data_IF_759307564036
#
_entry.id   IF_759307564036
#
_cell.length_a   1.000
_cell.length_b   1.000
_cell.length_c   1.000
_cell.angle_alpha   90.00
_cell.angle_beta   90.00
_cell.angle_gamma   90.00
#
_symmetry.space_group_name_H-M   'P 1'
#
loop_
_entity.id
_entity.type
_entity.pdbx_description
1 polymer ?
#
# COMPACT_ATOMS: atom_id res chain seq x y z
N UNK A 1 67.06 46.00 -17.99
CA UNK A 1 65.72 45.48 -18.59
C UNK A 1 64.57 45.03 -18.04
N UNK A 2 64.02 46.26 -17.41
CA UNK A 2 61.90 45.37 -16.69
C UNK A 2 62.05 44.56 -15.85
N UNK A 3 62.01 45.14 -14.22
CA UNK A 3 60.95 45.26 -13.25
C UNK A 3 60.55 43.92 -12.73
N UNK A 4 60.44 43.65 -11.70
CA UNK A 4 60.21 43.69 -10.38
C UNK A 4 58.54 42.90 -10.30
N UNK A 5 58.97 42.05 -9.11
CA UNK A 5 58.00 41.72 -8.08
C UNK A 5 56.52 41.08 -8.39
N UNK A 6 55.95 40.55 -6.92
CA UNK A 6 55.31 38.94 -7.02
C UNK A 6 53.59 39.32 -6.75
N UNK A 7 53.04 38.51 -6.25
CA UNK A 7 52.24 37.80 -5.25
C UNK A 7 50.80 37.78 -5.77
N UNK A 8 49.66 37.04 -6.06
CA UNK A 8 48.13 36.85 -5.45
C UNK A 8 47.54 38.00 -6.07
N UNK A 9 46.13 36.91 -6.28
CA UNK A 9 44.70 37.48 -6.98
C UNK A 9 44.14 37.90 -8.15
N UNK A 10 43.57 36.67 -8.32
CA UNK A 10 42.88 36.46 -9.71
C UNK A 10 42.13 35.15 -10.17
N UNK A 11 40.80 34.44 -9.16
CA UNK A 11 40.39 33.76 -9.78
C UNK A 11 39.00 34.50 -9.71
N UNK A 12 38.83 35.38 -10.87
CA UNK A 12 37.80 35.84 -11.06
C UNK A 12 37.72 36.33 -12.31
N UNK A 13 36.63 36.26 -13.11
CA UNK A 13 36.51 36.32 -14.48
C UNK A 13 37.17 35.42 -15.56
N UNK A 14 36.26 34.52 -15.22
CA UNK A 14 35.86 33.50 -16.75
C UNK A 14 34.79 32.58 -16.41
N UNK A 15 33.76 33.12 -15.64
CA UNK A 15 32.50 32.45 -15.22
C UNK A 15 31.22 33.44 -15.68
N UNK A 16 31.77 34.68 -16.55
CA UNK A 16 30.46 35.41 -17.09
C UNK A 16 30.07 35.73 -18.42
N UNK A 17 30.99 34.61 -18.83
CA UNK A 17 30.43 34.65 -20.59
C UNK A 17 30.16 33.18 -21.13
N UNK A 18 29.71 32.61 -20.36
CA UNK A 18 28.85 31.24 -20.82
C UNK A 18 27.67 31.12 -19.95
N UNK A 19 27.54 32.30 -19.17
CA UNK A 19 25.63 32.15 -18.93
C UNK A 19 24.84 32.95 -19.56
N UNK A 20 25.65 34.06 -20.60
CA UNK A 20 25.34 34.31 -21.21
C UNK A 20 24.45 34.40 -22.83
N UNK A 21 25.16 33.31 -22.91
CA UNK A 21 25.12 32.35 -24.54
C UNK A 21 23.83 31.52 -24.62
N UNK A 22 23.98 30.88 -23.46
CA UNK A 22 22.73 29.67 -23.24
C UNK A 22 20.68 30.34 -23.25
N UNK A 23 21.15 31.76 -22.93
CA UNK A 23 19.71 32.12 -22.71
C UNK A 23 19.04 32.90 -24.10
N UNK A 24 20.23 33.29 -25.35
CA UNK A 24 19.63 33.37 -26.62
C UNK A 24 19.49 32.72 -27.62
N UNK A 25 20.10 31.89 -27.25
CA UNK A 25 19.58 30.12 -28.42
C UNK A 25 18.28 29.22 -27.79
N UNK A 26 18.04 29.80 -26.88
CA UNK A 26 16.70 29.05 -26.30
C UNK A 26 15.50 29.69 -26.76
N UNK A 27 15.62 31.54 -26.58
CA UNK A 27 14.64 32.44 -27.19
C UNK A 27 14.16 32.69 -28.47
N UNK A 28 15.37 31.69 -29.55
CA UNK A 28 15.05 31.62 -30.57
C UNK A 28 14.19 30.11 -31.03
N UNK A 29 14.36 29.48 -30.37
CA UNK A 29 14.02 28.25 -30.82
C UNK A 29 12.64 27.64 -30.20
N UNK A 30 11.97 28.60 -29.29
CA UNK A 30 10.73 29.01 -29.12
C UNK A 30 9.89 29.62 -29.90
N UNK A 31 10.28 30.79 -30.42
CA UNK A 31 9.96 31.84 -31.00
C UNK A 31 9.50 31.56 -32.74
N UNK A 32 10.48 29.99 -33.45
CA UNK A 32 10.41 29.57 -34.20
C UNK A 32 9.30 28.54 -34.73
N UNK A 33 8.57 27.72 -33.53
CA UNK A 33 7.82 26.89 -33.42
C UNK A 33 6.31 27.96 -33.19
N UNK A 34 6.31 28.70 -33.10
CA UNK A 34 5.10 29.20 -32.83
C UNK A 34 4.19 30.35 -33.68
N UNK A 35 5.44 30.52 -35.19
CA UNK A 35 4.58 30.85 -36.14
C UNK A 35 3.87 30.32 -37.04
N UNK A 36 3.42 29.47 -36.39
CA UNK A 36 2.22 28.68 -38.24
C UNK A 36 1.25 28.16 -37.39
N UNK A 37 0.35 28.87 -36.66
CA UNK A 37 -1.15 27.82 -35.57
C UNK A 37 -1.60 29.42 -35.26
N UNK A 38 -3.19 29.87 -36.29
CA UNK A 38 -4.23 30.42 -35.64
C UNK A 38 -5.37 29.87 -34.94
N UNK A 39 -5.75 30.35 -34.09
CA UNK A 39 -6.60 30.61 -32.82
C UNK A 39 -6.77 29.52 -32.09
N UNK A 40 -7.32 29.71 -31.17
CA UNK A 40 -8.19 29.30 -29.94
C UNK A 40 -7.38 28.31 -29.29
N UNK A 41 -6.49 28.80 -28.06
CA UNK A 41 -6.19 27.70 -27.06
C UNK A 41 -5.38 28.81 -26.34
N UNK A 42 -5.67 30.65 -26.31
CA UNK A 42 -4.54 31.29 -25.28
C UNK A 42 -5.65 31.93 -23.97
N UNK A 43 -5.98 31.31 -23.22
CA UNK A 43 -6.56 31.37 -21.74
C UNK A 43 -6.18 30.03 -21.14
N UNK A 44 -5.07 29.96 -20.48
CA UNK A 44 -4.87 29.13 -18.86
C UNK A 44 -3.76 28.56 -18.85
N UNK A 45 -2.40 29.79 -18.71
CA UNK A 45 -1.35 29.22 -18.38
C UNK A 45 -0.94 30.24 -17.81
N UNK A 46 -1.53 31.32 -17.25
CA UNK A 46 -0.43 33.01 -16.85
C UNK A 46 -0.73 32.72 -15.17
N UNK A 47 -0.40 32.00 -14.13
CA UNK A 47 -0.56 32.14 -12.84
C UNK A 47 0.03 30.91 -12.10
N UNK A 48 1.54 31.05 -12.26
CA UNK A 48 2.23 30.83 -11.11
C UNK A 48 3.88 31.35 -11.77
N UNK A 49 3.91 32.93 -11.06
CA UNK A 49 5.03 33.36 -10.37
C UNK A 49 4.95 33.18 -9.07
N UNK A 50 6.33 33.22 -8.82
CA UNK A 50 6.83 33.63 -7.28
C UNK A 50 6.12 33.08 -5.93
N UNK A 51 6.38 31.62 -5.44
CA UNK A 51 7.21 31.20 -4.03
C UNK A 51 7.57 29.71 -3.65
N UNK A 52 8.48 30.25 -3.97
CA UNK A 52 9.42 28.73 -3.49
C UNK A 52 10.55 28.50 -3.88
N UNK A 53 11.53 29.28 -3.98
CA UNK A 53 13.24 28.35 -3.91
C UNK A 53 13.82 27.68 -3.16
N UNK A 54 13.55 26.83 -3.18
CA UNK A 54 14.01 25.74 -2.30
C UNK A 54 13.31 23.87 -2.51
N UNK A 55 14.22 23.65 -3.32
CA UNK A 55 14.25 21.75 -3.49
C UNK A 55 13.52 21.47 -4.97
N UNK A 56 14.26 21.64 -6.24
CA UNK A 56 14.55 21.11 -7.41
C UNK A 56 16.03 20.97 -7.70
N UNK A 57 16.93 19.50 -7.54
CA UNK A 57 17.71 19.22 -7.88
C UNK A 57 17.16 18.88 -9.64
N UNK A 58 19.08 19.81 -9.68
CA UNK A 58 19.72 19.52 -11.28
C UNK A 58 18.40 19.41 -12.42
N UNK A 59 18.97 20.81 -13.48
CA UNK A 59 17.92 20.51 -14.66
C UNK A 59 18.25 18.83 -15.78
N UNK A 60 18.76 18.37 -14.82
CA UNK A 60 19.05 16.98 -15.49
C UNK A 60 17.37 16.08 -15.51
N UNK A 61 17.12 15.96 -14.58
CA UNK A 61 15.37 15.75 -14.32
C UNK A 61 14.30 16.19 -15.47
N UNK A 62 14.66 17.81 -15.62
CA UNK A 62 13.55 18.12 -16.58
C UNK A 62 14.22 18.00 -18.12
N UNK A 63 15.29 17.37 -18.47
CA UNK A 63 15.42 17.55 -19.65
C UNK A 63 15.42 16.13 -20.02
N UNK A 64 15.84 15.11 -19.35
CA UNK A 64 14.98 13.73 -19.22
C UNK A 64 13.60 13.49 -19.45
N UNK A 65 13.02 14.68 -18.81
CA UNK A 65 11.21 14.40 -18.80
C UNK A 65 10.66 15.13 -20.28
N UNK A 66 11.28 15.84 -21.02
CA UNK A 66 11.54 16.57 -22.36
C UNK A 66 11.92 15.92 -23.15
N UNK A 67 12.65 15.50 -23.03
CA UNK A 67 13.25 13.96 -24.05
C UNK A 67 12.06 13.29 -24.25
N UNK A 68 11.82 12.74 -23.41
CA UNK A 68 10.24 11.48 -23.60
C UNK A 68 9.11 12.25 -23.88
N UNK A 69 8.66 13.19 -23.66
CA UNK A 69 7.86 13.64 -24.05
C UNK A 69 7.72 13.68 -25.83
N UNK A 70 8.94 14.29 -25.67
CA UNK A 70 9.09 14.48 -27.91
C UNK A 70 9.04 13.88 -28.31
N UNK A 71 9.89 12.19 -27.97
CA UNK A 71 9.64 11.09 -28.42
C UNK A 71 8.33 10.44 -28.61
N UNK A 72 7.41 10.53 -27.07
CA UNK A 72 6.15 9.95 -27.47
C UNK A 72 5.21 10.81 -28.36
N UNK A 73 5.74 12.48 -28.92
CA UNK A 73 5.03 12.81 -29.59
C UNK A 73 5.12 12.06 -31.49
N UNK A 74 6.17 12.02 -31.49
CA UNK A 74 6.95 11.71 -32.72
C UNK A 74 6.69 9.83 -33.09
N UNK A 75 6.80 9.09 -32.05
CA UNK A 75 5.93 7.66 -32.27
C UNK A 75 4.86 7.35 -31.39
N UNK A 76 3.94 7.99 -32.87
CA UNK A 76 2.48 7.18 -33.19
C UNK A 76 2.17 6.02 -32.74
N UNK A 77 1.06 5.50 -31.65
CA UNK A 77 0.92 4.27 -31.06
C UNK A 77 0.62 2.69 -31.86
N UNK A 78 1.65 2.23 -31.27
CA UNK A 78 1.84 0.63 -31.96
C UNK A 78 3.06 0.56 -32.72
N UNK A 79 4.68 0.55 -31.77
CA UNK A 79 5.26 0.15 -32.58
C UNK A 79 6.90 -0.04 -31.62
N UNK A 80 7.30 -1.45 -32.01
CA UNK A 80 7.68 -2.19 -31.19
C UNK A 80 8.99 -1.99 -29.94
N UNK A 81 9.23 -1.99 -29.14
CA UNK A 81 9.65 -1.76 -28.03
C UNK A 81 11.51 -1.34 -28.49
N UNK A 82 12.28 -2.40 -29.26
CA UNK A 82 13.39 -2.35 -30.07
C UNK A 82 14.02 -1.24 -31.02
N UNK A 83 11.94 -0.06 -31.49
CA UNK A 83 12.89 1.05 -32.14
C UNK A 83 13.21 1.87 -30.80
N UNK A 84 12.33 1.86 -30.29
CA UNK A 84 12.93 3.03 -29.15
C UNK A 84 13.99 3.49 -28.55
N UNK A 85 14.46 2.51 -28.22
CA UNK A 85 15.68 2.03 -27.91
C UNK A 85 17.45 2.74 -28.55
N UNK A 86 16.94 2.30 -30.11
CA UNK A 86 17.36 2.85 -31.62
C UNK A 86 17.37 4.11 -31.60
N UNK A 87 16.04 4.79 -31.46
CA UNK A 87 15.84 6.18 -31.79
C UNK A 87 16.84 7.07 -30.59
N UNK A 88 16.48 6.62 -29.69
CA UNK A 88 17.16 7.35 -28.13
C UNK A 88 18.71 7.08 -27.96
N UNK A 89 19.39 6.01 -28.75
CA UNK A 89 20.72 5.97 -29.00
C UNK A 89 21.43 6.66 -29.81
N UNK A 90 20.42 7.00 -30.98
CA UNK A 90 20.40 8.17 -31.88
C UNK A 90 20.95 9.74 -31.78
N UNK A 91 19.27 10.51 -31.13
CA UNK A 91 19.25 11.59 -30.80
C UNK A 91 20.03 11.96 -29.64
N UNK A 92 20.33 11.05 -28.37
CA UNK A 92 21.68 11.41 -27.74
C UNK A 92 23.09 10.84 -28.42
N UNK A 93 23.41 12.09 -28.61
CA UNK A 93 24.68 11.80 -29.77
C UNK A 93 25.88 10.68 -28.95
N UNK A 94 25.48 9.49 -29.06
CA UNK A 94 26.86 8.69 -28.12
C UNK A 94 28.24 8.59 -29.13
N UNK A 95 29.01 9.45 -28.86
CA UNK A 95 30.42 9.12 -29.17
C UNK A 95 30.87 8.58 -28.03
N UNK A 96 30.97 7.29 -28.47
CA UNK A 96 32.20 6.72 -27.39
C UNK A 96 32.80 7.45 -26.73
N UNK A 97 33.26 6.99 -25.51
CA UNK A 97 34.10 7.65 -24.89
C UNK A 97 33.67 8.86 -23.30
N UNK A 98 32.39 9.32 -23.12
CA UNK A 98 32.13 10.47 -22.76
C UNK A 98 30.91 10.14 -21.34
N UNK A 99 31.11 8.89 -20.36
CA UNK A 99 31.01 8.99 -19.29
C UNK A 99 32.59 8.39 -18.34
N UNK A 100 32.83 9.43 -17.53
CA UNK A 100 33.59 9.03 -16.10
C UNK A 100 33.20 7.98 -15.61
N UNK A 101 34.02 6.99 -14.55
CA UNK A 101 33.49 5.90 -14.24
C UNK A 101 32.43 6.43 -12.99
N UNK A 102 31.76 7.50 -12.54
CA UNK A 102 30.66 7.72 -12.05
C UNK A 102 29.18 7.20 -12.62
N UNK A 103 29.51 7.32 -14.21
CA UNK A 103 27.93 7.79 -14.59
C UNK A 103 27.23 6.00 -14.63
N UNK A 104 28.33 5.19 -14.43
CA UNK A 104 27.95 3.51 -14.60
C UNK A 104 27.63 3.17 -12.77
N UNK A 105 28.30 4.09 -11.76
CA UNK A 105 28.18 3.74 -10.45
C UNK A 105 26.10 4.36 -10.22
N UNK A 106 25.93 6.03 -11.02
CA UNK A 106 24.95 6.34 -11.05
C UNK A 106 23.45 5.58 -11.11
N UNK A 107 24.22 4.79 -12.91
CA UNK A 107 22.77 4.05 -13.47
C UNK A 107 23.00 2.66 -12.50
N UNK A 108 23.79 2.23 -11.96
CA UNK A 108 23.91 1.14 -10.90
C UNK A 108 22.92 1.43 -9.73
N UNK A 109 22.85 2.39 -8.95
CA UNK A 109 22.08 2.87 -7.86
C UNK A 109 20.69 3.01 -8.19
N UNK A 110 20.73 4.37 -9.51
CA UNK A 110 19.26 4.03 -10.01
C UNK A 110 19.10 2.75 -9.96
N UNK A 111 19.49 1.93 -10.85
CA UNK A 111 18.67 0.87 -10.68
C UNK A 111 18.91 -0.58 -9.83
N UNK A 112 19.67 0.06 -8.55
CA UNK A 112 19.22 -0.96 -7.66
C UNK A 112 18.06 0.13 -6.61
N UNK A 113 17.89 1.77 -7.02
CA UNK A 113 16.61 2.14 -6.24
C UNK A 113 15.32 1.39 -6.65
N UNK A 114 15.22 1.88 -8.08
CA UNK A 114 13.88 1.50 -8.64
C UNK A 114 13.94 -0.04 -8.84
N UNK A 115 14.75 -0.97 -8.29
CA UNK A 115 14.59 -2.85 -8.31
C UNK A 115 14.16 -2.34 -6.24
N UNK A 116 14.67 -1.76 -5.40
CA UNK A 116 14.32 -1.33 -3.97
C UNK A 116 13.05 -0.97 -4.03
N UNK A 117 12.25 0.23 -4.89
CA UNK A 117 11.06 0.48 -5.13
C UNK A 117 10.03 0.01 -5.38
N UNK A 118 10.43 -1.06 -6.70
CA UNK A 118 10.02 -2.06 -7.42
C UNK A 118 9.44 -3.21 -6.85
N UNK A 119 10.35 -3.86 -5.49
CA UNK A 119 10.45 -4.57 -4.72
C UNK A 119 9.37 -4.17 -3.59
N UNK A 120 9.45 -2.72 -2.95
CA UNK A 120 8.51 -2.24 -2.45
C UNK A 120 7.08 -2.51 -2.96
N UNK A 121 6.94 -2.55 -4.14
CA UNK A 121 5.65 -2.35 -5.10
C UNK A 121 5.28 -3.52 -5.76
N UNK A 122 5.70 -4.89 -5.33
CA UNK A 122 5.18 -5.82 -6.03
C UNK A 122 4.46 -6.43 -5.06
N UNK A 123 3.09 -6.21 -5.42
CA UNK A 123 1.39 -6.45 -5.19
C UNK A 123 1.92 -8.28 -4.38
N UNK A 124 1.86 -8.14 -3.15
CA UNK A 124 1.92 -9.75 -1.99
C UNK A 124 0.54 -10.00 -2.41
N UNK A 125 0.91 -11.57 -3.80
CA UNK A 125 -0.39 -12.01 -3.91
C UNK A 125 -1.64 -12.86 -3.10
N UNK A 126 -0.34 -13.11 -1.64
CA UNK A 126 -0.86 -13.55 -0.63
C UNK A 126 -1.04 -12.44 0.67
N UNK A 127 -1.27 -11.46 0.62
CA UNK A 127 -0.79 -10.66 1.53
C UNK A 127 -2.54 -10.11 1.50
N UNK A 128 -3.18 -10.07 3.22
CA UNK A 128 -4.16 -9.72 3.36
C UNK A 128 -4.95 -8.35 2.96
N UNK A 129 -5.62 -8.07 2.01
CA UNK A 129 -6.27 -7.00 1.43
C UNK A 129 -6.79 -6.10 3.00
N UNK A 130 -5.86 -4.69 2.58
CA UNK A 130 -6.41 -3.66 3.83
C UNK A 130 -7.29 -2.42 2.86
N UNK A 131 -8.50 -2.40 4.31
CA UNK A 131 -8.85 -0.99 3.82
C UNK A 131 -8.73 0.44 4.77
N UNK A 132 -8.34 1.37 4.43
CA UNK A 132 -8.49 2.48 5.56
C UNK A 132 -9.48 3.07 5.69
N UNK A 133 -9.60 3.28 6.72
CA UNK A 133 -10.56 3.68 7.53
C UNK A 133 -11.04 5.17 7.96
N UNK A 134 -11.97 5.73 6.77
CA UNK A 134 -12.32 7.15 7.21
C UNK A 134 -11.51 7.65 8.21
N UNK A 135 -11.19 8.67 8.05
CA UNK A 135 -10.79 10.07 9.66
C UNK A 135 -9.97 9.18 10.24
N UNK A 136 -9.62 8.36 10.29
CA UNK A 136 -8.52 7.61 10.81
C UNK A 136 -7.22 7.09 10.65
N UNK A 137 -5.91 6.91 11.30
CA UNK A 137 -4.82 6.70 11.21
C UNK A 137 -4.68 5.21 10.96
N UNK A 138 -5.24 4.39 10.29
CA UNK A 138 -5.22 2.69 10.37
C UNK A 138 -6.22 2.30 9.39
N UNK A 139 -5.48 1.40 8.79
CA UNK A 139 -6.15 0.50 7.81
C UNK A 139 -6.67 -0.96 8.69
N UNK A 140 -8.05 -1.43 8.31
CA UNK A 140 -8.01 -3.05 8.73
C UNK A 140 -8.58 -3.87 7.60
N UNK A 141 -7.94 -4.95 7.67
CA UNK A 141 -8.17 -6.33 6.91
C UNK A 141 -9.70 -6.22 6.16
N UNK A 142 -9.65 -6.05 5.03
CA UNK A 142 -11.30 -6.70 4.87
C UNK A 142 -12.12 -7.84 4.88
N UNK A 143 -11.28 -9.01 4.84
CA UNK A 143 -11.85 -10.08 5.65
C UNK A 143 -10.58 -10.79 6.60
N UNK A 144 -10.92 -11.26 7.59
CA UNK A 144 -10.37 -12.31 8.53
C UNK A 144 -9.37 -13.15 7.94
N UNK A 145 -8.39 -13.12 8.34
CA UNK A 145 -7.10 -13.77 7.90
C UNK A 145 -7.58 -15.25 7.22
N UNK A 146 -7.47 -15.72 6.08
CA UNK A 146 -8.00 -17.04 5.74
C UNK A 146 -7.14 -17.92 5.77
N UNK A 147 -7.41 -19.39 5.51
CA UNK A 147 -6.15 -20.72 5.69
C UNK A 147 -4.78 -20.50 4.42
N UNK A 148 -5.82 -19.50 3.03
CA UNK A 148 -4.37 -19.66 2.41
C UNK A 148 -3.68 -18.42 2.82
N UNK A 149 -3.86 -17.63 3.24
CA UNK A 149 -3.00 -16.67 3.98
C UNK A 149 -1.96 -17.04 4.67
N UNK A 150 -2.78 -18.00 5.88
CA UNK A 150 -2.55 -18.55 7.06
C UNK A 150 -1.06 -19.48 6.04
N UNK A 151 -1.09 -20.49 5.09
CA UNK A 151 -0.73 -21.20 4.67
C UNK A 151 0.79 -20.62 4.54
N UNK A 152 0.74 -19.52 3.45
CA UNK A 152 1.32 -18.46 3.02
C UNK A 152 2.39 -18.37 4.02
N UNK A 153 2.45 -18.11 5.58
CA UNK A 153 2.98 -17.93 6.29
C UNK A 153 3.73 -19.14 7.12
N UNK A 154 2.87 -20.11 7.28
CA UNK A 154 3.52 -21.36 7.57
C UNK A 154 4.76 -21.81 6.48
N UNK A 155 4.49 -21.77 5.34
CA UNK A 155 5.53 -22.39 3.94
C UNK A 155 6.62 -21.59 4.15
N UNK A 156 5.97 -19.55 4.30
CA UNK A 156 7.29 -19.13 4.92
C UNK A 156 7.93 -18.99 6.05
N UNK A 157 7.65 -19.70 6.73
CA UNK A 157 8.33 -19.84 8.11
C UNK A 157 8.35 -19.11 9.06
N UNK A 158 7.39 -18.19 8.87
CA UNK A 158 6.76 -17.23 10.00
C UNK A 158 5.63 -17.87 10.78
N UNK A 159 4.82 -19.04 10.46
CA UNK A 159 3.98 -19.34 11.94
C UNK A 159 4.10 -20.90 11.99
N UNK A 160 6.01 -21.21 12.64
CA UNK A 160 6.56 -22.14 12.87
C UNK A 160 6.06 -23.53 13.16
N UNK A 161 5.95 -23.60 11.98
CA UNK A 161 4.89 -24.94 10.99
C UNK A 161 3.84 -24.94 11.54
N UNK A 162 3.30 -24.44 12.46
CA UNK A 162 2.03 -24.50 12.98
C UNK A 162 0.80 -24.48 11.39
N UNK A 163 0.13 -25.76 11.20
CA UNK A 163 -1.16 -26.19 10.72
C UNK A 163 -2.38 -26.35 11.11
N UNK A 164 -2.83 -25.07 11.70
CA UNK A 164 -4.25 -25.34 12.27
C UNK A 164 -5.00 -26.76 11.71
N UNK A 165 -6.20 -27.35 12.25
CA UNK A 165 -6.97 -28.01 12.00
C UNK A 165 -7.92 -27.44 11.03
N UNK A 166 -8.43 -27.61 9.86
CA UNK A 166 -9.59 -26.70 9.46
C UNK A 166 -10.73 -27.75 9.55
N UNK A 167 -11.35 -28.42 10.68
CA UNK A 167 -12.57 -29.44 11.17
C UNK A 167 -12.98 -29.99 10.07
N UNK A 168 -12.24 -30.61 9.07
CA UNK A 168 -12.65 -31.06 7.69
C UNK A 168 -13.87 -29.97 7.51
N UNK A 169 -14.03 -28.98 7.61
CA UNK A 169 -14.39 -28.10 6.62
C UNK A 169 -14.24 -27.36 5.27
N UNK A 170 -12.63 -27.46 5.24
CA UNK A 170 -11.91 -27.58 4.19
C UNK A 170 -11.67 -25.98 4.36
N UNK A 171 -9.92 -25.79 3.73
CA UNK A 171 -9.61 -24.76 3.87
C UNK A 171 -9.28 -23.61 2.82
N UNK A 172 -8.99 -23.17 2.44
CA UNK A 172 -9.19 -22.10 1.10
C UNK A 172 -9.04 -20.12 1.40
N UNK A 173 -9.69 -20.07 0.70
CA UNK A 173 -10.55 -18.90 1.32
C UNK A 173 -11.47 -18.54 2.70
N UNK A 174 -11.61 -19.89 3.26
CA UNK A 174 -12.19 -20.19 4.87
C UNK A 174 -10.69 -19.33 5.83
N UNK A 175 -11.96 -18.33 6.70
CA UNK A 175 -10.78 -17.72 8.14
C UNK A 175 -10.36 -18.97 8.77
N UNK A 176 -8.79 -18.59 8.74
CA UNK A 176 -8.06 -19.74 9.65
C UNK A 176 -8.59 -19.36 11.33
N UNK A 177 -9.07 -20.63 11.10
CA UNK A 177 -9.40 -20.44 13.07
C UNK A 177 -8.66 -22.02 13.90
N UNK A 178 -8.98 -22.11 15.12
CA UNK A 178 -7.79 -23.07 16.08
C UNK A 178 -6.55 -22.24 16.09
N UNK A 179 -6.41 -20.74 15.74
CA UNK A 179 -5.10 -20.10 16.27
C UNK A 179 -5.51 -19.07 17.83
N UNK A 180 -4.60 -19.30 18.17
CA UNK A 180 -4.22 -18.58 19.52
C UNK A 180 -3.62 -16.96 19.44
N UNK A 181 -3.78 -16.02 19.97
CA UNK A 181 -3.74 -14.75 19.76
C UNK A 181 -1.53 -14.49 20.34
N UNK A 182 -1.35 -15.49 20.52
CA UNK A 182 -0.07 -15.87 20.36
C UNK A 182 0.38 -16.59 18.86
N UNK A 183 -0.07 -17.26 18.27
CA UNK A 183 -0.20 -17.46 16.97
C UNK A 183 -0.31 -16.25 16.33
N UNK A 184 -0.82 -15.17 16.37
CA UNK A 184 -1.69 -14.48 15.00
C UNK A 184 -0.74 -13.15 15.49
N UNK A 185 0.63 -13.22 16.47
CA UNK A 185 1.43 -12.55 16.81
C UNK A 185 2.82 -12.64 15.75
N UNK A 186 2.75 -14.06 15.50
CA UNK A 186 3.59 -14.72 14.87
C UNK A 186 3.25 -14.70 13.82
N UNK A 187 1.87 -14.33 12.87
CA UNK A 187 2.01 -13.87 11.68
C UNK A 187 2.06 -12.84 11.78
N UNK A 188 1.46 -11.51 12.65
CA UNK A 188 1.70 -10.34 12.34
C UNK A 188 3.26 -9.84 12.14
N UNK A 189 4.11 -10.52 12.37
CA UNK A 189 5.37 -10.13 12.87
C UNK A 189 5.97 -10.51 11.45
N UNK A 190 6.01 -12.00 10.72
CA UNK A 190 6.01 -12.63 10.02
C UNK A 190 5.62 -11.36 8.58
N UNK A 191 4.81 -11.28 8.73
CA UNK A 191 3.70 -10.05 7.70
C UNK A 191 4.56 -8.49 8.10
N UNK A 192 4.59 -8.27 8.79
CA UNK A 192 5.23 -7.02 9.04
C UNK A 192 6.73 -7.21 8.45
N UNK A 193 7.99 -8.11 8.72
CA UNK A 193 9.10 -8.34 8.21
C UNK A 193 9.10 -8.02 6.87
N UNK A 194 8.24 -9.18 6.10
CA UNK A 194 7.72 -9.25 4.87
C UNK A 194 7.22 -8.27 3.54
N UNK A 195 7.05 -7.55 4.09
CA UNK A 195 6.36 -6.37 3.64
C UNK A 195 6.57 -4.84 3.92
N UNK A 196 7.33 -4.60 4.68
CA UNK A 196 8.08 -3.61 5.66
C UNK A 196 6.93 -2.62 6.03
N UNK A 197 5.32 -3.21 6.37
CA UNK A 197 4.60 -2.50 7.01
C UNK A 197 3.83 -2.68 8.34
N UNK A 198 3.35 -1.91 9.36
CA UNK A 198 3.28 -1.90 11.13
C UNK A 198 1.78 -2.62 11.14
N UNK A 199 2.12 -3.82 10.70
CA UNK A 199 0.31 -4.77 10.80
C UNK A 199 0.76 -5.15 12.36
N UNK A 200 -0.67 -5.09 13.10
CA UNK A 200 -0.77 -6.23 14.19
C UNK A 200 -2.53 -6.30 14.71
N UNK A 201 -2.85 -7.20 15.41
CA UNK A 201 -4.27 -6.82 16.02
C UNK A 201 -5.10 -5.50 16.29
N UNK A 202 -6.01 -5.17 15.53
CA UNK A 202 -7.21 -4.21 16.08
C UNK A 202 -7.27 -3.68 17.19
N UNK A 203 -7.50 -2.70 18.11
CA UNK A 203 -7.80 -2.48 19.52
C UNK A 203 -9.29 -2.95 19.66
N UNK A 204 -9.94 -2.55 20.15
CA UNK A 204 -11.90 -2.69 20.79
C UNK A 204 -12.04 -1.54 19.89
N UNK A 205 -11.58 -0.79 20.31
CA UNK A 205 -12.30 0.83 19.57
C UNK A 205 -11.93 0.57 18.04
N UNK A 206 -11.16 0.28 17.55
CA UNK A 206 -10.39 0.00 16.07
C UNK A 206 -11.80 -1.11 15.40
N UNK A 207 -11.45 -1.89 16.39
CA UNK A 207 -13.05 -3.31 15.97
C UNK A 207 -13.81 -2.62 15.91
N UNK A 208 -14.44 -1.51 16.64
CA UNK A 208 -15.41 -1.48 16.53
C UNK A 208 -16.30 -0.22 16.03
N UNK A 209 -15.65 0.71 15.47
CA UNK A 209 -15.17 1.29 14.25
C UNK A 209 -15.60 1.05 13.18
N UNK A 210 -14.33 0.38 12.95
CA UNK A 210 -14.65 -0.77 11.81
C UNK A 210 -15.69 -1.37 11.55
N UNK A 211 -16.59 -1.98 12.23
CA UNK A 211 -17.82 -3.16 12.46
C UNK A 211 -19.00 -1.81 12.04
N UNK A 212 -19.19 -1.17 12.94
CA UNK A 212 -20.09 0.01 13.00
C UNK A 212 -20.45 0.60 11.45
N UNK A 213 -19.02 1.12 10.95
CA UNK A 213 -18.91 1.56 10.07
C UNK A 213 -20.51 3.12 9.72
N UNK A 214 -19.61 3.57 10.78
CA UNK A 214 -21.31 4.82 10.95
C UNK A 214 -22.60 4.00 11.39
N UNK A 215 -23.24 3.16 11.18
CA UNK A 215 -23.89 2.46 11.81
C UNK A 215 -24.48 2.64 13.41
N UNK A 216 -25.17 3.36 13.59
CA UNK A 216 -26.10 2.91 15.52
C UNK A 216 -27.06 1.81 16.16
N UNK A 217 -27.28 1.06 14.86
CA UNK A 217 -27.86 -0.17 15.09
C UNK A 217 -27.60 -1.45 15.49
N UNK A 218 -28.24 -2.32 16.09
CA UNK A 218 -27.94 -3.63 16.69
C UNK A 218 -26.75 -4.54 15.84
N UNK A 219 -27.12 -4.10 14.66
CA UNK A 219 -26.18 -4.47 13.39
C UNK A 219 -25.34 -3.65 12.52
N UNK A 220 -24.52 -3.68 11.62
CA UNK A 220 -24.17 -2.74 10.80
C UNK A 220 -25.25 -2.36 9.38
N UNK A 221 -26.08 -3.43 9.17
CA UNK A 221 -27.44 -3.63 8.15
C UNK A 221 -29.05 -3.32 9.01
N UNK A 222 -28.76 -3.10 10.41
CA UNK A 222 -29.87 -2.65 10.83
C UNK A 222 -30.21 -3.08 12.20
N UNK A 223 -31.62 -3.53 12.63
CA UNK A 223 -31.95 -3.91 14.18
C UNK A 223 -32.59 -5.47 14.06
N UNK A 224 -32.79 -5.84 12.58
CA UNK A 224 -33.25 -7.63 12.51
C UNK A 224 -31.92 -8.00 12.34
N UNK A 225 -32.16 -9.32 12.60
CA UNK A 225 -30.91 -9.90 12.06
C UNK A 225 -31.03 -10.55 10.66
N UNK A 226 -32.62 -10.42 10.45
CA UNK A 226 -32.38 -10.64 9.08
C UNK A 226 -32.47 -12.54 8.43
N UNK A 227 -31.69 -12.24 7.62
CA UNK A 227 -32.09 -13.76 6.71
C UNK A 227 -30.90 -13.72 6.18
N UNK A 228 -29.64 -14.26 6.26
CA UNK A 228 -28.38 -14.83 5.45
C UNK A 228 -27.95 -13.25 5.55
N UNK A 229 -27.53 -12.58 6.61
CA UNK A 229 -26.72 -11.30 6.52
C UNK A 229 -25.49 -11.96 6.76
N UNK A 230 -25.09 -12.87 7.74
CA UNK A 230 -24.15 -13.52 8.05
C UNK A 230 -24.42 -14.45 8.40
N UNK A 231 -23.18 -15.29 9.17
CA UNK A 231 -22.95 -16.91 9.50
C UNK A 231 -23.10 -17.15 10.65
N UNK A 232 -24.22 -17.50 11.33
CA UNK A 232 -24.53 -17.29 13.33
C UNK A 232 -25.31 -18.33 12.99
N UNK A 233 -25.43 -19.02 14.06
CA UNK A 233 -26.48 -19.96 14.69
C UNK A 233 -28.20 -19.03 14.68
N UNK A 234 -28.68 -19.39 13.85
CA UNK A 234 -29.97 -18.56 13.54
C UNK A 234 -29.84 -17.56 12.56
N UNK A 235 -29.20 -17.33 11.58
CA UNK A 235 -28.84 -16.42 10.96
C UNK A 235 -29.55 -16.76 9.54
N UNK A 236 -29.77 -18.28 9.07
CA UNK A 236 -30.40 -18.55 7.96
C UNK A 236 -29.33 -18.69 7.03
N UNK A 237 -28.46 -18.92 7.10
CA UNK A 237 -27.13 -19.28 6.00
C UNK A 237 -26.99 -20.57 5.69
N UNK A 238 -26.36 -21.36 4.71
CA UNK A 238 -26.45 -22.13 3.97
C UNK A 238 -25.16 -23.23 5.39
N UNK A 239 -24.43 -22.13 6.01
CA UNK A 239 -23.39 -22.33 6.92
C UNK A 239 -23.81 -22.28 8.57
N UNK A 240 -24.89 -21.63 8.58
CA UNK A 240 -25.75 -21.39 9.80
C UNK A 240 -25.52 -22.62 11.10
N UNK A 241 -24.66 -22.69 12.26
CA UNK A 241 -24.41 -23.97 12.78
C UNK A 241 -24.03 -25.28 12.39
N UNK A 242 -23.27 -24.85 11.39
CA UNK A 242 -22.43 -25.88 11.02
C UNK A 242 -21.17 -26.04 10.54
N UNK A 243 -20.86 -25.09 9.86
CA UNK A 243 -19.00 -24.25 9.74
C UNK A 243 -18.96 -22.99 9.56
N UNK A 244 -17.73 -22.46 9.30
CA UNK A 244 -17.45 -21.05 8.67
C UNK A 244 -18.03 -21.27 7.31
N UNK A 245 -17.90 -19.65 6.87
CA UNK A 245 -18.20 -19.82 5.47
C UNK A 245 -16.64 -19.53 4.93
N UNK A 246 -16.63 -19.57 3.07
CA UNK A 246 -15.77 -18.55 2.58
C UNK A 246 -15.87 -16.98 3.31
N UNK A 247 -15.00 -16.18 3.54
CA UNK A 247 -14.66 -14.98 3.31
C UNK A 247 -15.52 -13.98 2.02
N UNK A 248 -16.43 -13.26 3.02
CA UNK A 248 -17.23 -12.61 1.36
C UNK A 248 -18.25 -12.79 1.13
N UNK A 249 -18.83 -13.86 1.66
CA UNK A 249 -20.24 -14.50 1.16
C UNK A 249 -21.14 -14.07 1.78
N UNK A 250 -21.22 -12.46 2.25
CA UNK A 250 -22.10 -12.15 3.01
C UNK A 250 -21.69 -10.30 2.43
N UNK A 251 -22.34 -9.21 2.52
CA UNK A 251 -23.19 -7.91 2.09
C UNK A 251 -21.66 -7.12 2.90
N UNK A 252 -21.13 -6.11 2.74
CA UNK A 252 -20.05 -5.93 3.27
C UNK A 252 -20.84 -4.40 3.83
N UNK A 253 -20.16 -4.05 4.91
CA UNK A 253 -20.39 -2.77 5.81
C UNK A 253 -20.54 -1.34 4.62
N UNK A 254 -20.63 -0.29 5.58
CA UNK A 254 -20.35 1.13 4.53
C UNK A 254 -18.90 1.59 4.09
N UNK A 255 -18.04 0.76 5.01
CA UNK A 255 -16.29 0.66 4.35
C UNK A 255 -15.87 -0.34 3.38
N UNK A 256 -16.76 -1.11 3.65
CA UNK A 256 -16.41 -2.09 2.13
C UNK A 256 -15.92 -3.44 2.88
N UNK A 257 -15.83 -3.62 4.62
CA UNK A 257 -15.51 -4.68 5.46
C UNK A 257 -16.73 -5.59 5.07
N UNK A 258 -16.26 -6.85 5.41
CA UNK A 258 -17.30 -8.30 5.48
C UNK A 258 -16.74 -8.99 6.17
N UNK A 259 -17.81 -9.89 6.83
CA UNK A 259 -17.86 -10.78 7.86
C UNK A 259 -17.30 -10.22 9.53
N UNK A 260 -17.41 -8.61 9.70
CA UNK A 260 -17.48 -8.13 10.72
C UNK A 260 -18.35 -8.84 11.97
N UNK A 261 -19.78 -9.11 11.81
CA UNK A 261 -20.35 -10.17 12.65
C UNK A 261 -20.72 -11.61 11.85
N UNK A 262 -20.43 -12.38 12.76
CA UNK A 262 -20.80 -13.92 12.71
C UNK A 262 -19.05 -14.11 11.62
N UNK A 263 -19.72 -15.44 10.94
CA UNK A 263 -18.33 -15.92 10.53
C UNK A 263 -17.54 -16.58 11.79
N UNK A 264 -16.48 -16.27 12.57
CA UNK A 264 -15.51 -16.29 13.54
C UNK A 264 -15.27 -15.08 14.19
N UNK A 265 -15.38 -15.38 15.49
CA UNK A 265 -14.86 -14.49 16.56
C UNK A 265 -13.79 -13.84 16.15
N UNK A 266 -13.04 -12.66 16.90
CA UNK A 266 -11.54 -12.10 16.21
C UNK A 266 -10.97 -11.68 17.06
N UNK A 267 -9.96 -12.45 17.44
CA UNK A 267 -8.91 -11.48 18.31
C UNK A 267 -8.47 -10.34 18.19
N UNK A 268 -8.36 -9.09 19.14
CA UNK A 268 -7.82 -8.01 19.47
C UNK A 268 -7.01 -7.99 20.31
N UNK A 269 -6.10 -6.73 20.30
CA UNK A 269 -5.01 -6.52 21.18
C UNK A 269 -5.44 -5.92 22.39
N UNK A 270 -6.43 -5.41 22.89
CA UNK A 270 -7.20 -4.95 23.89
C UNK A 270 -7.58 -6.12 24.98
N UNK A 271 -6.55 -5.80 26.48
CA UNK A 271 -6.32 -6.47 27.34
C UNK A 271 -7.78 -6.75 28.36
N UNK A 272 -8.16 -7.78 28.76
CA UNK A 272 -9.38 -7.84 29.56
C UNK A 272 -8.82 -7.54 30.91
N UNK A 273 -9.61 -6.39 31.36
CA UNK A 273 -9.58 -5.82 32.67
C UNK A 273 -8.35 -5.46 33.18
N UNK A 274 -7.52 -5.20 32.31
CA UNK A 274 -6.28 -4.79 32.35
C UNK A 274 -5.26 -6.32 32.93
N UNK A 275 -5.66 -7.23 32.44
CA UNK A 275 -4.72 -8.25 32.60
C UNK A 275 -4.47 -8.56 31.27
N UNK A 276 -3.17 -8.54 30.40
CA UNK A 276 -3.36 -8.82 29.03
C UNK A 276 -2.62 -9.85 28.78
N UNK A 277 -2.43 -10.96 30.32
CA UNK A 277 -2.41 -12.61 29.67
C UNK A 277 -3.53 -13.33 28.99
N UNK A 278 -5.12 -12.08 29.00
CA UNK A 278 -6.23 -12.29 28.45
C UNK A 278 -6.56 -11.21 27.45
N UNK A 279 -6.63 -11.81 26.43
CA UNK A 279 -7.16 -10.33 25.42
C UNK A 279 -8.82 -10.65 25.05
N UNK A 280 -9.93 -9.49 24.73
CA UNK A 280 -11.02 -9.68 23.81
C UNK A 280 -10.90 -9.78 22.59
N UNK A 281 -12.24 -10.38 22.46
CA UNK A 281 -12.16 -10.77 20.80
C UNK A 281 -13.22 -10.53 20.68
N UNK A 282 -14.23 -10.52 19.81
CA UNK A 282 -15.39 -9.63 18.69
C UNK A 282 -16.61 -10.34 18.06
N UNK A 283 -17.12 -10.24 17.26
CA UNK A 283 -17.73 -10.29 16.41
C UNK A 283 -18.80 -11.41 16.49
N UNK A 284 -18.94 -12.87 17.10
CA UNK A 284 -19.65 -13.86 17.01
C UNK A 284 -19.01 -15.00 15.91
N UNK A 285 -19.43 -16.32 16.27
CA UNK A 285 -19.48 -16.42 14.95
C UNK A 285 -20.13 -17.98 14.28
N UNK A 286 -19.69 -18.68 13.45
CA UNK A 286 -21.38 -19.63 12.59
C UNK A 286 -21.72 -20.37 13.82
N UNK A 287 -21.66 -20.54 15.02
CA UNK A 287 -22.22 -21.39 16.07
C UNK A 287 -22.65 -20.77 17.40
N UNK A 288 -22.68 -19.59 17.18
CA UNK A 288 -23.07 -18.53 18.10
C UNK A 288 -24.71 -17.56 17.91
N UNK A 289 -24.92 -17.13 18.89
CA UNK A 289 -26.87 -17.01 18.52
C UNK A 289 -26.43 -15.07 18.15
N UNK A 290 -27.17 -14.46 17.33
CA UNK A 290 -27.10 -13.36 16.95
C UNK A 290 -26.87 -12.32 17.75
N UNK A 291 -27.17 -12.67 18.94
CA UNK A 291 -26.64 -11.61 20.18
C UNK A 291 -25.50 -11.56 20.52
N UNK A 292 -24.86 -12.55 20.44
CA UNK A 292 -23.31 -12.67 20.52
C UNK A 292 -22.33 -11.79 19.13
N UNK A 293 -22.82 -11.30 18.19
CA UNK A 293 -22.47 -11.02 17.23
C UNK A 293 -22.40 -9.23 17.44
N UNK A 294 -23.34 -8.86 18.18
CA UNK A 294 -23.16 -7.56 18.58
C UNK A 294 -21.98 -6.72 18.99
N UNK A 295 -21.67 -5.89 18.74
CA UNK A 295 -20.43 -4.92 18.81
C UNK A 295 -20.35 -4.51 20.14
N UNK A 296 -21.08 -4.69 21.63
CA UNK A 296 -21.34 -4.61 22.62
C UNK A 296 -20.88 -6.18 23.37
N UNK A 297 -21.03 -7.24 22.59
CA UNK A 297 -20.49 -8.12 23.17
C UNK A 297 -18.82 -8.65 23.08
N UNK A 298 -18.60 -8.05 24.53
CA UNK A 298 -17.06 -8.62 24.77
C UNK A 298 -17.18 -9.95 25.82
N UNK A 299 -15.90 -10.49 24.49
CA UNK A 299 -15.44 -12.01 25.12
C UNK A 299 -14.39 -12.25 25.76
N UNK A 300 -13.12 -12.81 26.28
CA UNK A 300 -12.13 -13.15 26.20
C UNK A 300 -11.91 -14.08 26.21
N UNK A 301 -10.68 -14.61 26.50
CA UNK A 301 -9.93 -16.27 26.59
C UNK A 301 -8.22 -15.89 27.06
N UNK A 302 -7.47 -16.50 27.39
CA UNK A 302 -6.14 -16.80 27.96
C UNK A 302 -5.01 -16.67 26.44
N UNK A 303 -4.36 -15.62 26.19
CA UNK A 303 -3.95 -15.75 24.88
C UNK A 303 -3.32 -16.88 23.62
N UNK A 304 -3.05 -17.65 24.64
CA UNK A 304 -2.52 -19.30 24.43
C UNK A 304 -3.76 -20.04 24.06
N UNK A 305 -5.67 -19.99 24.03
CA UNK A 305 -6.21 -20.53 23.45
C UNK A 305 -6.43 -20.33 22.37
N UNK A 306 -6.56 -21.81 21.70
CA UNK A 306 -6.89 -21.85 20.29
C UNK A 306 -8.82 -22.79 20.42
N UNK A 307 -9.30 -22.35 19.43
CA UNK A 307 -10.83 -22.60 19.47
C UNK A 307 -11.23 -22.20 17.81
N UNK A 308 -12.39 -23.24 17.78
CA UNK A 308 -12.68 -23.71 16.40
C UNK A 308 -13.28 -22.66 15.51
N UNK A 309 -13.83 -21.80 16.33
CA UNK A 309 -14.87 -20.91 16.13
C UNK A 309 -13.72 -19.19 16.09
N UNK A 310 -12.66 -19.40 16.58
CA UNK A 310 -11.81 -18.22 16.62
C UNK A 310 -10.69 -18.11 15.47
N UNK A 311 -10.79 -16.96 14.72
CA UNK A 311 -9.84 -16.82 14.35
C UNK A 311 -9.26 -15.11 14.57
N UNK A 312 -8.70 -14.03 13.56
CA UNK A 312 -8.56 -12.79 13.62
C UNK A 312 -8.27 -12.19 12.37
N UNK A 313 -8.32 -10.97 12.42
CA UNK A 313 -8.46 -9.88 11.58
C UNK A 313 -7.23 -8.92 11.73
N UNK A 314 -6.42 -8.27 11.11
CA UNK A 314 -5.67 -7.60 10.95
C UNK A 314 -5.67 -6.00 10.90
N UNK A 315 -4.95 -5.15 11.68
CA UNK A 315 -5.28 -4.02 11.33
C UNK A 315 -3.95 -3.66 11.12
N UNK A 316 -3.35 -2.12 10.52
CA UNK A 316 -1.91 -1.83 9.94
C UNK A 316 -2.26 -0.12 10.27
N UNK A 317 -0.96 0.22 11.07
CA UNK A 317 -0.95 1.89 11.17
C UNK A 317 -0.70 2.56 9.89
N UNK A 318 -1.38 3.62 9.80
CA UNK A 318 -1.23 4.29 8.78
C UNK A 318 -0.07 5.66 8.95
N UNK A 319 0.45 6.41 8.01
CA UNK A 319 1.51 7.36 8.76
C UNK A 319 0.52 8.74 8.80
#
# INVERSE_FOLDING_TARGET
MKSVYPRSQLVLIFVASAIFLVSAEVSAFVASSVAGRTDSALQATTSVSENSSSKFGSSVEAAVLLANLDVSEKTGENDDKEKREEVLGKEIGIADGLFPENGTQLLAQLDKKDRQENEGNKACAECPEMVSIPGHKFAIGKYTVTFNEWDACVSGGGCGAYVPSDNGWGRGSRPVVNVSWDDAQAYIRWLSDKTGKRYRLPTEEEWKTAALAGSTTAYYWGNDVGRNNANCDGCGSEWDNRRTAPVGSFKPNAFGLYDMMGNVWQWTDTCWQGNCAKRLFFGGSWNHRPQDMRTTTRNWFNTNKRMRYLGFRLAMTLP
#
